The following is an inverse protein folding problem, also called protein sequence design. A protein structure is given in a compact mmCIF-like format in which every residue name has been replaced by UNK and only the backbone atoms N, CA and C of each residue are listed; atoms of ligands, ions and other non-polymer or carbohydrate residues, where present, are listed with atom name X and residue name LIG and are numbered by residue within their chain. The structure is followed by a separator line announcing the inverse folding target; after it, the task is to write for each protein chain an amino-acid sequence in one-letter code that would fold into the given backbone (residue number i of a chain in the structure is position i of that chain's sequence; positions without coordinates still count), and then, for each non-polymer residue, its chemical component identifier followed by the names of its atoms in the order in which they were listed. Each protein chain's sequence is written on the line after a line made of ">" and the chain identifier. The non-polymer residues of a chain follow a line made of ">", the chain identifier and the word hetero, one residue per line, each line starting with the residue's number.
data_IF_944971149688
#
_entry.id   IF_944971149688
#
_cell.length_a   1.000
_cell.length_b   1.000
_cell.length_c   1.000
_cell.angle_alpha   90.00
_cell.angle_beta   90.00
_cell.angle_gamma   90.00
#
_symmetry.space_group_name_H-M   'P 1'
#
loop_
_entity.id
_entity.type
_entity.pdbx_description
1 polymer ?
#
# COMPACT_ATOMS: atom_id res chain seq x y z
N UNK A 1 1.72 10.30 -19.04
CA UNK A 1 2.11 8.87 -19.02
C UNK A 1 1.83 8.19 -20.83
N UNK A 2 3.20 8.05 -21.11
CA UNK A 2 2.85 6.62 -22.22
C UNK A 2 2.74 5.54 -22.21
N UNK A 3 1.62 5.11 -22.98
CA UNK A 3 1.33 3.50 -22.90
C UNK A 3 1.10 3.33 -24.37
N UNK A 4 1.25 1.91 -24.69
CA UNK A 4 1.53 1.30 -26.15
C UNK A 4 0.37 0.33 -25.84
N UNK A 5 -0.41 0.08 -27.07
CA UNK A 5 -0.88 -1.22 -27.11
C UNK A 5 -0.68 -2.32 -27.99
N UNK A 6 0.26 -3.83 -27.69
CA UNK A 6 0.42 -4.33 -27.95
C UNK A 6 0.21 -5.52 -27.97
N UNK A 7 0.64 -6.16 -29.12
CA UNK A 7 -0.38 -7.35 -29.95
C UNK A 7 0.62 -8.13 -29.12
N UNK A 8 0.05 -9.95 -29.03
CA UNK A 8 0.55 -11.03 -28.07
C UNK A 8 2.11 -11.25 -28.56
N UNK A 9 2.65 -10.83 -30.03
CA UNK A 9 4.10 -11.30 -30.45
C UNK A 9 4.89 -10.20 -29.49
N UNK A 10 4.27 -9.04 -29.84
CA UNK A 10 4.85 -7.91 -29.18
C UNK A 10 5.33 -7.91 -27.75
N UNK A 11 4.07 -8.52 -27.21
CA UNK A 11 3.98 -8.70 -25.75
C UNK A 11 5.15 -9.83 -25.42
N UNK A 12 5.66 -10.41 -26.25
CA UNK A 12 6.44 -11.71 -25.87
C UNK A 12 8.08 -10.76 -26.52
N UNK A 13 7.62 -9.56 -26.90
CA UNK A 13 9.62 -9.26 -26.98
C UNK A 13 9.55 -8.29 -25.82
N UNK A 14 8.60 -7.50 -25.46
CA UNK A 14 8.91 -7.22 -23.95
C UNK A 14 9.51 -8.14 -23.26
N UNK A 15 8.64 -9.19 -22.81
CA UNK A 15 8.85 -10.20 -21.76
C UNK A 15 8.48 -11.34 -22.31
N UNK A 16 9.50 -11.86 -22.08
CA UNK A 16 9.83 -13.66 -22.89
C UNK A 16 9.24 -14.19 -21.97
N UNK A 17 9.25 -14.18 -20.67
CA UNK A 17 8.70 -15.44 -19.42
C UNK A 17 7.06 -15.54 -19.71
N UNK A 18 6.58 -14.92 -20.82
CA UNK A 18 5.05 -14.94 -21.07
C UNK A 18 4.87 -16.16 -22.19
N UNK A 19 6.22 -16.48 -22.50
CA UNK A 19 5.99 -17.61 -23.66
C UNK A 19 5.30 -18.87 -23.45
N UNK A 20 5.31 -19.22 -21.61
CA UNK A 20 4.93 -20.32 -21.12
C UNK A 20 2.92 -20.09 -21.47
N UNK A 21 2.35 -18.57 -21.65
CA UNK A 21 1.35 -18.78 -21.77
C UNK A 21 0.77 -17.85 -23.05
N UNK A 22 1.61 -17.93 -24.20
CA UNK A 22 1.20 -17.51 -25.58
C UNK A 22 0.30 -17.89 -26.48
N UNK A 23 -0.42 -18.90 -26.34
CA UNK A 23 -1.62 -19.75 -26.77
C UNK A 23 -3.22 -18.89 -26.06
N UNK A 24 -2.65 -18.40 -24.75
CA UNK A 24 -4.05 -17.36 -24.13
C UNK A 24 -3.67 -16.02 -24.55
N UNK A 25 -2.46 -15.54 -24.56
CA UNK A 25 -2.33 -14.18 -24.49
C UNK A 25 -2.73 -13.52 -25.99
N UNK A 26 -3.98 -12.35 -25.44
CA UNK A 26 -4.82 -11.74 -26.58
C UNK A 26 -3.99 -10.64 -26.94
N UNK A 27 -3.13 -10.34 -26.24
CA UNK A 27 -2.39 -8.46 -26.35
C UNK A 27 -2.05 -8.08 -24.67
N UNK A 28 -1.72 -6.82 -24.55
CA UNK A 28 -1.18 -6.09 -23.53
C UNK A 28 -1.40 -4.79 -23.64
N UNK A 29 -1.35 -3.90 -22.65
CA UNK A 29 -0.91 -2.59 -22.34
C UNK A 29 -0.06 -2.49 -21.63
N UNK A 30 1.08 -1.84 -22.58
CA UNK A 30 2.50 -1.34 -22.25
C UNK A 30 2.91 -0.30 -21.36
N UNK A 31 3.31 0.23 -20.39
CA UNK A 31 3.71 1.11 -20.11
C UNK A 31 5.14 1.54 -19.57
N UNK A 32 6.16 1.68 -20.55
CA UNK A 32 7.50 1.96 -20.54
C UNK A 32 8.02 2.85 -19.31
N UNK A 33 7.39 3.98 -19.01
CA UNK A 33 7.75 4.83 -18.10
C UNK A 33 7.16 4.47 -16.47
N UNK A 34 6.52 3.22 -16.47
CA UNK A 34 6.43 2.73 -15.31
C UNK A 34 7.07 2.07 -14.54
N UNK A 35 7.49 2.17 -13.71
CA UNK A 35 8.35 1.59 -12.48
C UNK A 35 7.77 0.29 -10.62
N UNK A 36 8.80 -0.38 -10.69
CA UNK A 36 7.96 -1.51 -9.80
C UNK A 36 9.67 -1.00 -8.59
N UNK A 37 8.98 -1.03 -7.39
CA UNK A 37 9.99 -0.90 -6.24
C UNK A 37 8.99 -1.80 -5.57
N UNK A 38 10.17 -2.27 -4.08
CA UNK A 38 9.78 -2.87 -3.47
C UNK A 38 9.47 -2.00 -1.72
N UNK A 39 7.93 -1.33 -1.58
CA UNK A 39 7.81 -1.22 -0.80
C UNK A 39 7.93 -1.18 0.80
N UNK A 40 8.13 -2.31 1.10
CA UNK A 40 8.84 -2.81 2.31
C UNK A 40 10.26 -2.02 2.65
N UNK A 41 11.31 -2.61 1.61
CA UNK A 41 12.93 -2.41 1.77
C UNK A 41 12.62 -0.62 1.42
N UNK A 42 11.75 -0.10 0.80
CA UNK A 42 11.52 1.69 0.60
C UNK A 42 11.44 2.36 2.38
N UNK A 43 10.19 1.62 2.78
CA UNK A 43 10.11 2.15 3.85
C UNK A 43 10.88 1.92 5.22
N UNK A 44 11.47 1.00 5.47
CA UNK A 44 12.73 0.57 6.19
C UNK A 44 13.56 1.61 5.94
N UNK A 45 14.08 2.38 4.77
CA UNK A 45 15.37 2.78 4.40
C UNK A 45 14.69 4.33 5.03
N UNK A 46 13.35 4.85 4.69
CA UNK A 46 13.16 5.69 4.35
C UNK A 46 13.19 5.94 5.97
N UNK A 47 12.74 5.24 7.40
CA UNK A 47 12.51 5.60 8.20
C UNK A 47 13.89 5.23 9.01
N UNK A 48 14.64 4.50 8.45
CA UNK A 48 16.43 4.90 8.79
C UNK A 48 17.02 6.62 8.83
N UNK A 49 17.07 7.09 7.09
CA UNK A 49 16.72 8.54 6.86
C UNK A 49 16.25 8.94 8.44
N UNK A 50 14.98 9.50 8.55
CA UNK A 50 13.85 10.07 9.22
C UNK A 50 14.52 10.11 10.85
N UNK A 51 15.20 8.97 11.02
CA UNK A 51 16.04 8.66 12.47
C UNK A 51 17.31 9.42 12.56
N UNK A 52 17.76 9.26 11.45
CA UNK A 52 19.02 10.39 11.13
C UNK A 52 19.01 11.80 10.98
N UNK A 53 17.46 12.40 10.30
CA UNK A 53 16.98 13.70 10.66
C UNK A 53 16.64 14.03 11.93
N UNK A 54 16.56 13.22 13.12
CA UNK A 54 16.14 13.16 14.54
C UNK A 54 14.80 13.24 14.38
N UNK A 55 13.56 12.45 13.53
CA UNK A 55 12.40 11.67 13.92
C UNK A 55 12.23 10.94 15.25
N UNK A 56 11.91 10.69 16.20
CA UNK A 56 11.47 9.86 16.85
C UNK A 56 10.18 8.84 17.07
N UNK A 57 10.44 7.53 16.62
CA UNK A 57 9.70 6.54 16.48
C UNK A 57 9.33 6.16 17.90
N UNK A 58 8.59 5.59 17.69
CA UNK A 58 7.54 4.48 19.29
C UNK A 58 7.09 3.34 18.28
N UNK A 59 7.91 2.12 18.22
CA UNK A 59 7.61 0.99 17.76
C UNK A 59 6.79 0.51 18.62
N UNK A 60 6.04 -0.71 18.70
CA UNK A 60 4.80 -1.13 19.62
C UNK A 60 4.36 -0.52 20.46
N UNK A 61 4.09 0.59 20.10
CA UNK A 61 3.01 1.48 20.77
C UNK A 61 1.79 2.02 19.66
N UNK A 62 0.69 1.18 20.43
CA UNK A 62 -0.58 2.09 19.64
C UNK A 62 -1.19 2.93 19.92
N UNK A 63 -1.69 3.58 19.40
CA UNK A 63 -2.92 4.70 19.60
C UNK A 63 -3.92 3.97 19.74
N UNK A 64 -4.90 4.51 20.57
CA UNK A 64 -6.16 4.00 21.67
C UNK A 64 -7.21 5.22 21.00
N UNK A 65 -6.72 6.37 21.32
CA UNK A 65 -7.90 7.32 21.27
C UNK A 65 -6.58 8.67 20.81
N UNK A 66 -7.84 9.46 19.98
CA UNK A 66 -7.09 11.27 20.04
C UNK A 66 -8.02 12.01 21.39
N UNK A 67 -7.37 13.38 21.96
CA UNK A 67 -7.91 13.53 23.02
C UNK A 67 -8.49 14.92 22.50
N UNK A 68 -9.30 15.46 22.49
CA UNK A 68 -10.19 16.92 22.22
C UNK A 68 -9.72 17.72 22.98
N UNK A 69 -8.57 19.00 22.32
CA UNK A 69 -8.99 20.06 23.28
C UNK A 69 -9.64 21.48 22.95
N UNK A 70 -9.60 22.13 23.76
CA UNK A 70 -10.66 23.34 23.67
C UNK A 70 -10.85 23.94 21.34
N UNK A 71 -9.77 24.06 21.30
CA UNK A 71 -9.83 24.74 19.61
C UNK A 71 -8.53 23.49 18.72
N UNK A 72 -8.39 21.92 19.44
CA UNK A 72 -7.98 21.12 18.41
C UNK A 72 -7.56 19.77 19.64
N UNK A 73 -6.67 18.79 18.68
CA UNK A 73 -6.22 17.70 19.95
C UNK A 73 -5.31 18.36 20.54
N UNK A 74 -5.14 17.59 21.83
CA UNK A 74 -4.48 18.11 22.77
C UNK A 74 -3.36 16.48 22.92
N UNK A 75 -3.46 15.63 22.78
CA UNK A 75 -2.49 14.59 23.06
C UNK A 75 -3.56 13.35 22.13
N UNK A 76 -2.56 12.83 22.06
CA UNK A 76 -2.62 11.24 21.53
C UNK A 76 -2.40 10.17 22.73
N UNK A 77 -3.78 9.06 22.83
CA UNK A 77 -3.36 8.60 24.02
C UNK A 77 -2.58 7.10 23.39
N UNK A 78 -1.69 6.64 23.98
CA UNK A 78 -0.99 5.37 23.26
C UNK A 78 -0.82 4.43 24.82
N UNK A 79 -0.62 2.93 24.23
CA UNK A 79 -0.36 2.13 24.85
C UNK A 79 0.77 1.49 24.63
N UNK A 80 2.09 1.16 24.91
CA UNK A 80 2.69 0.42 24.72
C UNK A 80 3.03 -1.45 24.79
N UNK A 81 3.94 -1.86 24.22
CA UNK A 81 4.16 -3.58 24.06
C UNK A 81 3.68 -3.62 25.95
N UNK A 82 4.08 -3.62 26.66
CA UNK A 82 4.22 -3.66 28.19
C UNK A 82 2.65 -3.59 29.03
N UNK A 83 1.73 -2.77 27.98
CA UNK A 83 0.48 -2.28 28.53
C UNK A 83 0.53 -1.42 29.22
N UNK A 84 1.43 -0.79 29.10
CA UNK A 84 1.34 0.71 30.15
C UNK A 84 1.21 1.45 29.22
N UNK A 85 0.18 2.89 29.76
CA UNK A 85 -0.57 3.63 29.15
C UNK A 85 -0.07 5.10 29.47
N UNK A 86 0.09 5.86 28.23
CA UNK A 86 0.81 7.27 28.26
C UNK A 86 -0.16 8.26 26.95
N UNK A 87 0.36 9.41 27.47
CA UNK A 87 0.14 10.27 26.09
C UNK A 87 1.11 11.08 25.80
N UNK A 88 1.22 11.25 24.57
CA UNK A 88 1.79 12.18 23.44
C UNK A 88 1.64 13.24 23.02
N UNK A 89 1.82 14.49 23.06
CA UNK A 89 1.75 15.65 22.93
C UNK A 89 2.50 16.17 22.04
N UNK A 90 2.17 17.31 20.84
CA UNK A 90 2.12 17.92 20.07
C UNK A 90 1.63 19.14 19.25
N UNK A 91 1.97 20.05 18.42
CA UNK A 91 1.33 21.08 17.80
C UNK A 91 0.88 21.06 16.57
N UNK A 92 1.12 19.83 16.34
CA UNK A 92 0.17 19.21 15.19
C UNK A 92 -0.06 17.62 15.21
N UNK A 93 -0.94 17.14 14.76
CA UNK A 93 -1.18 15.90 14.44
C UNK A 93 -1.49 15.25 12.96
N UNK A 94 -0.97 14.14 12.79
CA UNK A 94 -1.18 13.49 10.99
C UNK A 94 -1.66 12.26 11.84
N UNK A 95 -3.00 12.38 11.34
CA UNK A 95 -3.05 10.86 11.26
C UNK A 95 -2.98 10.09 10.06
N UNK A 96 -2.17 9.02 9.46
CA UNK A 96 -1.86 8.33 8.29
C UNK A 96 -2.03 7.00 8.90
N UNK A 97 -2.89 6.21 9.84
CA UNK A 97 -3.32 5.16 10.44
C UNK A 97 -3.68 4.39 9.36
N UNK A 98 -3.79 4.68 7.78
CA UNK A 98 -3.89 3.55 7.02
C UNK A 98 -6.20 3.30 7.61
N UNK A 99 -6.37 1.83 7.06
CA UNK A 99 -7.70 1.00 7.72
C UNK A 99 -7.81 1.35 9.24
N UNK A 100 -7.21 2.02 10.05
CA UNK A 100 -7.64 2.35 11.18
C UNK A 100 -8.10 3.68 11.85
N UNK A 101 -7.47 4.57 10.91
CA UNK A 101 -7.89 5.84 10.51
C UNK A 101 -9.53 6.21 11.03
N UNK A 102 -10.21 5.36 10.28
CA UNK A 102 -11.89 5.57 10.98
C UNK A 102 -12.12 5.23 12.07
N UNK A 103 -11.46 4.96 12.78
CA UNK A 103 -11.97 4.21 14.37
C UNK A 103 -11.15 5.46 15.29
N UNK A 104 -10.00 6.36 14.46
CA UNK A 104 -9.29 6.60 15.90
C UNK A 104 -10.27 8.43 15.27
N UNK A 105 -10.66 8.68 14.33
CA UNK A 105 -11.56 9.56 14.08
C UNK A 105 -12.73 9.67 14.49
N UNK A 106 -13.45 8.55 14.54
CA UNK A 106 -14.66 8.67 15.71
C UNK A 106 -14.21 9.04 16.97
N UNK A 107 -13.46 8.35 17.68
CA UNK A 107 -12.91 9.32 19.18
C UNK A 107 -12.67 10.95 18.91
N UNK A 108 -12.81 11.39 18.10
CA UNK A 108 -13.41 13.20 17.80
C UNK A 108 -14.58 13.49 17.29
N UNK A 109 -15.14 12.46 16.78
CA UNK A 109 -16.24 12.43 16.45
C UNK A 109 -16.61 12.78 15.48
N UNK A 110 -15.73 12.59 14.32
CA UNK A 110 -15.42 12.98 12.68
C UNK A 110 -15.75 11.34 12.06
N UNK A 111 -16.06 11.67 10.99
CA UNK A 111 -16.13 10.17 9.78
C UNK A 111 -15.61 10.47 8.71
N UNK A 112 -14.78 9.28 8.82
CA UNK A 112 -13.84 9.08 7.36
C UNK A 112 -14.72 7.72 6.87
N UNK A 113 -14.57 7.99 5.41
CA UNK A 113 -14.92 6.58 4.51
C UNK A 113 -14.18 6.06 4.30
N UNK A 114 -13.64 4.77 4.91
CA UNK A 114 -12.59 4.50 5.29
C UNK A 114 -13.45 2.70 5.62
N UNK A 115 -12.98 1.91 4.65
CA UNK A 115 -13.13 0.73 4.59
C UNK A 115 -11.44 -0.66 4.80
N UNK A 116 -11.12 -1.51 5.59
CA UNK A 116 -9.76 -2.45 5.68
C UNK A 116 -10.84 -3.74 4.55
N UNK A 117 -10.10 -3.45 3.03
CA UNK A 117 -10.38 -4.24 2.07
C UNK A 117 -9.21 -5.10 2.43
N UNK A 118 -8.93 -6.35 2.49
CA UNK A 118 -8.24 -7.40 2.79
C UNK A 118 -7.86 -7.88 1.34
N UNK A 119 -6.90 -7.82 0.84
CA UNK A 119 -5.29 -8.27 -0.09
C UNK A 119 -4.95 -9.40 0.50
N UNK A 120 -4.64 -10.06 -0.59
CA UNK A 120 -3.29 -11.14 -0.42
C UNK A 120 -2.31 -11.28 -1.13
N UNK A 121 -0.74 -11.68 -1.26
CA UNK A 121 0.35 -11.77 -1.56
C UNK A 121 1.07 -13.24 -1.25
N UNK A 122 1.24 -13.56 -2.23
CA UNK A 122 2.47 -15.09 -2.56
C UNK A 122 3.77 -14.06 -3.12
N UNK A 123 5.02 -14.73 -1.90
CA UNK A 123 6.26 -14.23 -2.45
C UNK A 123 7.14 -15.14 -2.64
N UNK A 124 7.45 -15.49 -3.39
CA UNK A 124 8.31 -16.73 -3.95
C UNK A 124 9.47 -16.59 -3.99
N UNK A 125 11.05 -16.97 -3.51
CA UNK A 125 11.77 -17.45 -3.57
C UNK A 125 12.54 -17.58 -4.86
N UNK A 126 13.66 -16.55 -5.71
CA UNK A 126 14.13 -17.44 -6.74
C UNK A 126 15.38 -18.10 -6.90
N UNK A 127 15.32 -19.31 -7.46
CA UNK A 127 16.90 -19.48 -7.96
C UNK A 127 17.14 -17.91 -9.07
N UNK A 128 18.81 -18.19 -8.99
CA UNK A 128 19.52 -17.17 -9.90
C UNK A 128 19.73 -17.14 -11.04
N UNK A 129 18.83 -18.17 -11.30
CA UNK A 129 18.86 -18.71 -13.27
C UNK A 129 17.46 -18.96 -13.52
N UNK A 130 16.62 -18.14 -12.98
CA UNK A 130 14.78 -18.38 -12.80
C UNK A 130 14.72 -17.59 -14.01
N UNK A 131 13.55 -17.97 -14.45
CA UNK A 131 13.13 -17.62 -15.74
C UNK A 131 11.93 -16.62 -15.28
N UNK A 132 12.65 -15.57 -14.32
CA UNK A 132 11.42 -14.71 -13.88
C UNK A 132 10.72 -13.20 -14.75
N UNK A 133 9.62 -12.87 -14.60
CA UNK A 133 9.08 -11.71 -15.33
C UNK A 133 10.31 -10.73 -15.13
N UNK A 134 10.71 -9.80 -16.15
CA UNK A 134 11.86 -8.31 -16.19
C UNK A 134 10.78 -7.30 -15.88
N UNK A 135 9.66 -7.09 -15.93
CA UNK A 135 8.90 -6.39 -15.85
C UNK A 135 7.50 -6.74 -14.99
N UNK A 136 6.91 -5.83 -14.49
CA UNK A 136 5.51 -5.89 -14.02
C UNK A 136 4.47 -6.45 -14.75
N UNK A 137 3.83 -7.67 -14.35
CA UNK A 137 2.41 -8.08 -15.29
C UNK A 137 1.36 -7.63 -14.13
N UNK A 138 0.20 -7.03 -14.73
CA UNK A 138 -0.94 -7.38 -14.27
C UNK A 138 -1.83 -7.74 -14.87
N UNK A 139 -2.52 -9.28 -15.23
CA UNK A 139 -3.39 -10.40 -15.35
C UNK A 139 -4.68 -9.64 -14.81
N UNK A 140 -5.45 -9.31 -15.89
CA UNK A 140 -6.51 -8.81 -15.69
C UNK A 140 -7.65 -9.63 -15.71
N UNK A 141 -7.46 -10.80 -16.57
CA UNK A 141 -8.64 -12.01 -16.27
C UNK A 141 -8.39 -13.13 -15.44
N UNK A 142 -7.33 -12.48 -14.42
CA UNK A 142 -6.93 -13.93 -13.40
C UNK A 142 -7.33 -12.64 -12.22
N UNK A 143 -6.94 -11.65 -12.39
CA UNK A 143 -6.80 -10.29 -11.21
C UNK A 143 -5.77 -10.79 -10.22
N UNK A 144 -4.78 -10.56 -10.70
CA UNK A 144 -3.06 -10.79 -10.18
C UNK A 144 -2.28 -9.98 -10.63
N UNK A 145 -1.28 -9.49 -9.71
CA UNK A 145 -0.11 -8.52 -10.41
C UNK A 145 1.23 -9.44 -9.82
N UNK A 146 1.83 -9.92 -10.51
CA UNK A 146 3.29 -10.55 -10.80
C UNK A 146 4.56 -9.42 -10.44
N UNK A 147 5.22 -9.10 -9.44
CA UNK A 147 6.43 -8.46 -9.85
C UNK A 147 7.57 -9.02 -9.34
N UNK A 148 8.42 -8.75 -9.95
CA UNK A 148 9.48 -9.22 -9.64
C UNK A 148 10.24 -8.12 -9.03
N UNK A 149 11.29 -8.89 -7.24
CA UNK A 149 11.77 -7.65 -6.39
C UNK A 149 13.34 -8.92 -6.01
N UNK A 150 14.26 -8.23 -6.80
CA UNK A 150 15.25 -8.87 -6.54
C UNK A 150 15.23 -10.16 -6.71
N UNK A 151 15.42 -11.01 -5.85
CA UNK A 151 15.13 -12.11 -6.00
C UNK A 151 14.17 -13.07 -5.46
N UNK A 152 13.51 -12.40 -5.56
CA UNK A 152 11.77 -12.59 -5.14
C UNK A 152 10.84 -12.68 -6.39
N UNK A 153 9.91 -13.18 -6.60
CA UNK A 153 8.66 -12.70 -7.38
C UNK A 153 7.44 -12.39 -6.38
N UNK A 154 6.99 -11.62 -6.51
CA UNK A 154 5.69 -11.45 -5.86
C UNK A 154 4.65 -11.31 -6.45
N UNK A 155 3.24 -12.26 -5.70
CA UNK A 155 2.51 -12.39 -6.69
C UNK A 155 1.53 -11.41 -5.78
N UNK A 156 0.82 -10.32 -6.03
CA UNK A 156 -0.68 -9.96 -5.30
C UNK A 156 -2.14 -10.09 -5.74
N UNK A 157 -3.01 -10.36 -5.65
CA UNK A 157 -4.38 -10.58 -5.66
C UNK A 157 -5.49 -10.13 -4.88
N UNK A 158 -6.61 -11.13 -4.80
CA UNK A 158 -7.86 -10.90 -4.25
C UNK A 158 -8.31 -9.93 -3.84
N UNK A 159 -9.44 -9.75 -3.30
CA UNK A 159 -9.76 -8.61 -2.62
C UNK A 159 -11.16 -9.03 -1.31
N UNK A 160 -11.13 -8.54 -0.51
CA UNK A 160 -11.59 -9.71 0.44
C UNK A 160 -12.63 -8.56 1.30
N UNK A 161 -14.16 -8.90 1.77
CA UNK A 161 -14.52 -7.64 2.92
C UNK A 161 -14.44 -8.31 4.19
N UNK A 162 -13.80 -8.43 5.55
CA UNK A 162 -13.95 -9.19 6.42
C UNK A 162 -13.78 -8.33 7.29
N UNK A 163 -13.37 -6.75 7.33
CA UNK A 163 -13.12 -5.60 8.19
C UNK A 163 -12.26 -6.09 8.57
N UNK A 164 -11.37 -6.23 10.06
CA UNK A 164 -10.61 -5.75 10.50
C UNK A 164 -9.67 -7.57 10.65
N UNK A 165 -10.02 -8.12 10.40
CA UNK A 165 -9.33 -9.60 10.13
C UNK A 165 -8.42 -9.37 9.14
N UNK A 166 -7.27 -9.54 9.55
CA UNK A 166 -5.97 -9.51 8.45
C UNK A 166 -4.95 -11.10 8.80
N UNK A 167 -6.16 -12.33 8.95
CA UNK A 167 -5.68 -13.57 8.77
C UNK A 167 -5.27 -14.03 7.59
N UNK A 168 -4.46 -14.80 7.59
CA UNK A 168 -3.99 -15.82 6.59
C UNK A 168 -5.03 -16.80 5.70
N UNK A 169 -5.99 -16.86 4.74
CA UNK A 169 -6.41 -17.84 3.65
C UNK A 169 -5.15 -18.77 2.88
N UNK A 170 -5.27 -19.87 3.48
CA UNK A 170 -4.13 -20.75 3.24
C UNK A 170 -4.30 -21.05 1.36
N UNK A 171 -5.58 -21.25 1.05
CA UNK A 171 -6.16 -21.66 0.12
C UNK A 171 -6.78 -20.63 -1.02
N UNK A 172 -6.66 -19.54 -0.89
CA UNK A 172 -6.79 -18.09 -1.51
C UNK A 172 -5.34 -17.73 -1.69
N UNK A 173 -4.61 -17.88 -1.35
CA UNK A 173 -2.67 -17.42 -1.50
C UNK A 173 -2.45 -18.85 -2.33
N UNK A 174 -2.91 -19.82 -2.38
CA UNK A 174 -2.92 -21.10 -3.05
C UNK A 174 -3.18 -20.95 -4.21
N UNK A 175 -4.43 -20.15 -4.11
CA UNK A 175 -5.24 -20.09 -5.77
C UNK A 175 -4.63 -18.85 -6.50
N UNK A 176 -3.93 -18.03 -6.12
CA UNK A 176 -2.92 -16.93 -6.20
C UNK A 176 -1.75 -17.48 -6.56
N UNK A 177 -1.53 -18.43 -6.29
CA UNK A 177 -0.13 -19.49 -7.02
C UNK A 177 -0.08 -20.00 -7.75
N UNK A 178 -1.63 -20.94 -8.26
CA UNK A 178 -1.98 -21.26 -9.22
C UNK A 178 -1.97 -20.60 -10.34
N UNK A 179 -2.79 -19.48 -10.50
CA UNK A 179 -2.83 -18.24 -11.51
C UNK A 179 -1.40 -18.27 -12.08
N UNK A 180 -0.35 -17.70 -11.04
CA UNK A 180 0.62 -17.24 -11.58
C UNK A 180 0.97 -18.27 -12.30
N UNK A 181 1.69 -19.64 -11.84
CA UNK A 181 2.12 -20.80 -12.43
C UNK A 181 1.59 -20.90 -14.25
N UNK A 182 0.42 -20.60 -13.87
CA UNK A 182 -0.51 -20.81 -15.60
C UNK A 182 0.22 -19.77 -16.67
N UNK A 183 0.64 -18.35 -15.51
CA UNK A 183 1.23 -17.46 -17.00
C UNK A 183 2.67 -17.69 -16.67
N UNK A 184 2.98 -18.02 -16.06
CA UNK A 184 4.69 -18.95 -15.48
C UNK A 184 5.08 -20.19 -15.50
N UNK A 185 4.62 -20.93 -16.61
CA UNK A 185 4.96 -22.69 -15.45
C UNK A 185 6.35 -22.95 -15.69
N UNK A 186 7.70 -22.41 -15.79
CA UNK A 186 8.61 -22.40 -15.99
C UNK A 186 9.25 -21.75 -14.57
N UNK A 187 8.58 -21.27 -13.49
CA UNK A 187 8.96 -20.56 -12.74
C UNK A 187 8.91 -21.68 -11.24
N UNK A 188 10.45 -21.88 -11.23
CA UNK A 188 10.82 -22.79 -10.14
C UNK A 188 11.31 -21.99 -8.84
N UNK A 189 10.35 -21.99 -7.82
CA UNK A 189 11.13 -21.70 -6.48
C UNK A 189 11.93 -22.29 -6.20
N UNK A 190 13.15 -21.27 -5.44
CA UNK A 190 14.03 -22.19 -4.44
C UNK A 190 13.51 -22.04 -3.27
N UNK A 191 12.49 -22.83 -2.80
CA UNK A 191 11.82 -22.08 -1.41
C UNK A 191 10.76 -22.42 -1.26
N UNK A 192 9.91 -22.56 0.10
CA UNK A 192 8.62 -21.99 0.24
C UNK A 192 8.16 -20.71 0.15
N UNK A 193 6.89 -20.78 -0.37
CA UNK A 193 6.20 -19.44 -1.03
C UNK A 193 5.79 -18.95 0.78
N UNK A 194 6.21 -17.42 0.86
CA UNK A 194 5.61 -16.75 2.11
C UNK A 194 4.29 -16.46 1.26
N UNK A 195 3.08 -16.49 2.12
CA UNK A 195 1.98 -16.38 2.29
C UNK A 195 1.48 -14.88 3.15
N UNK A 196 0.70 -13.70 2.43
CA UNK A 196 0.61 -12.87 3.55
C UNK A 196 -0.73 -12.06 3.38
N UNK A 197 -0.95 -11.61 3.92
CA UNK A 197 -2.70 -10.67 3.81
C UNK A 197 -2.45 -9.37 4.57
N UNK A 198 -3.21 -8.62 3.98
CA UNK A 198 -3.12 -7.04 4.64
C UNK A 198 -4.12 -6.58 4.30
N UNK A 199 -4.64 -5.08 5.13
CA UNK A 199 -5.92 -4.32 4.98
C UNK A 199 -5.60 -3.44 4.05
N UNK A 200 -6.43 -2.53 3.06
CA UNK A 200 -6.41 -1.84 1.79
C UNK A 200 -7.08 -0.62 2.33
N UNK A 201 -6.86 0.66 2.89
CA UNK A 201 -7.97 1.79 3.48
C UNK A 201 -8.83 1.81 2.21
N UNK A 202 -9.75 1.48 2.12
CA UNK A 202 -9.96 1.67 0.72
C UNK A 202 -11.70 2.58 0.91
N UNK A 203 -11.07 3.86 0.17
CA UNK A 203 -12.64 4.66 0.23
C UNK A 203 -13.66 4.47 -0.77
N UNK A 204 -15.02 4.88 -0.75
CA UNK A 204 -16.03 5.20 -1.86
C UNK A 204 -15.04 5.28 -3.55
N UNK A 205 -14.78 5.90 -3.45
CA UNK A 205 -13.57 6.68 -4.84
C UNK A 205 -12.94 6.17 -4.78
N UNK A 206 -12.17 5.58 -4.33
CA UNK A 206 -10.53 4.95 -4.24
C UNK A 206 -10.08 6.79 -4.49
N UNK A 207 -10.41 7.62 -3.55
CA UNK A 207 -9.86 9.11 -3.70
C UNK A 207 -9.18 9.16 -2.54
N UNK A 208 -7.95 9.53 -1.99
CA UNK A 208 -7.46 9.35 -0.67
C UNK A 208 -7.88 10.45 0.09
N UNK A 209 -7.75 10.71 1.64
CA UNK A 209 -7.99 11.90 2.44
C UNK A 209 -6.93 12.46 2.75
N UNK A 210 -6.43 13.88 2.59
CA UNK A 210 -5.65 14.58 2.33
C UNK A 210 -5.78 15.39 2.44
N UNK A 211 -5.03 16.21 3.67
CA UNK A 211 -5.07 17.72 4.26
C UNK A 211 -5.67 17.93 5.88
N UNK A 212 -6.48 19.25 5.75
CA UNK A 212 -6.74 19.33 7.01
C UNK A 212 -7.76 18.99 7.83
N UNK A 213 -8.70 18.74 9.24
CA UNK A 213 -9.32 18.26 9.88
C UNK A 213 -10.39 19.34 10.05
N UNK A 214 -10.93 19.21 10.69
CA UNK A 214 -12.20 20.66 11.14
C UNK A 214 -11.55 21.02 12.57
N UNK A 215 -10.65 20.21 12.86
CA UNK A 215 -9.57 20.69 14.03
C UNK A 215 -8.61 20.97 13.52
N UNK A 216 -8.13 22.60 14.09
CA UNK A 216 -7.31 23.34 13.96
C UNK A 216 -5.70 22.46 13.54
N UNK A 217 -5.28 22.01 14.32
CA UNK A 217 -3.98 20.79 14.47
C UNK A 217 -4.24 19.27 13.95
N UNK A 218 -5.46 19.29 13.19
CA UNK A 218 -5.43 17.53 13.34
C UNK A 218 -5.51 17.51 11.27
N UNK A 219 -4.34 16.83 11.00
CA UNK A 219 -4.37 16.91 9.49
C UNK A 219 -4.44 15.27 8.85
N UNK A 220 -5.10 14.87 7.58
CA UNK A 220 -5.00 13.48 7.29
C UNK A 220 -4.16 13.44 6.24
N UNK A 221 -3.15 11.81 6.25
CA UNK A 221 -2.63 11.71 4.99
C UNK A 221 -3.22 10.57 5.06
N UNK A 222 -4.98 9.42 4.28
CA UNK A 222 -4.75 8.17 4.55
C UNK A 222 -5.97 7.99 3.34
N UNK A 223 -6.41 6.53 3.27
CA UNK A 223 -7.03 6.21 2.63
C UNK A 223 -6.66 5.93 0.97
N UNK A 224 -5.73 5.68 0.95
CA UNK A 224 -4.99 5.66 -0.35
C UNK A 224 -5.68 4.37 -1.41
N UNK A 225 -6.37 3.04 -0.65
CA UNK A 225 -6.81 2.28 -1.36
C UNK A 225 -5.68 1.45 -1.80
N UNK A 226 -5.44 0.64 -2.98
CA UNK A 226 -4.66 0.73 -3.67
C UNK A 226 -3.69 0.81 -4.64
N UNK A 227 -3.95 2.37 -4.60
CA UNK A 227 -3.08 3.35 -5.17
C UNK A 227 -1.86 4.18 -4.04
N UNK A 228 -1.65 3.10 -2.93
CA UNK A 228 -0.83 3.79 -1.69
C UNK A 228 0.28 3.84 -1.80
N UNK A 229 1.05 2.70 -2.77
CA UNK A 229 2.69 3.00 -3.48
C UNK A 229 3.07 3.95 -4.11
N UNK A 230 1.66 3.89 -5.55
CA UNK A 230 2.72 5.08 -6.47
C UNK A 230 1.83 6.39 -6.20
N UNK A 231 1.02 6.65 -4.75
CA UNK A 231 0.75 7.70 -4.55
C UNK A 231 1.45 8.33 -3.14
N UNK A 232 2.46 7.14 -2.52
CA UNK A 232 3.13 7.49 -1.42
C UNK A 232 4.21 9.30 -1.11
N UNK A 233 4.85 9.06 -1.71
CA UNK A 233 6.08 10.16 -2.17
C UNK A 233 4.50 11.56 -2.09
N UNK A 234 4.01 11.81 -3.06
CA UNK A 234 3.66 12.91 -3.40
C UNK A 234 2.41 13.34 -2.86
N UNK A 235 1.57 12.64 -1.86
CA UNK A 235 0.74 13.07 -0.57
C UNK A 235 1.62 12.87 0.33
N UNK A 236 2.91 12.50 1.01
CA UNK A 236 3.69 12.83 1.47
C UNK A 236 4.26 13.97 1.55
N UNK A 237 4.68 15.10 0.43
CA UNK A 237 5.14 15.66 -0.14
C UNK A 237 3.61 17.30 0.23
N UNK A 238 2.34 16.87 -0.31
CA UNK A 238 1.29 17.37 -0.58
C UNK A 238 0.99 17.81 1.34
N UNK A 239 0.55 17.02 1.62
CA UNK A 239 0.27 16.66 3.01
C UNK A 239 1.44 17.90 4.43
N UNK A 240 3.15 17.79 4.04
CA UNK A 240 3.90 18.85 4.40
C UNK A 240 3.80 19.89 4.17
N UNK A 241 3.11 20.17 2.67
CA UNK A 241 3.24 21.53 2.49
C UNK A 241 1.94 22.18 3.37
N UNK A 242 1.17 21.60 3.41
CA UNK A 242 -0.37 21.84 3.93
C UNK A 242 -0.46 22.00 5.44
N UNK A 243 0.50 21.15 6.18
CA UNK A 243 0.95 21.29 7.60
C UNK A 243 1.72 22.75 8.01
N UNK A 244 2.74 23.09 7.39
CA UNK A 244 3.41 23.98 6.98
C UNK A 244 2.98 25.93 6.01
N UNK A 245 1.68 25.59 6.31
CA UNK A 245 0.97 26.61 5.80
C UNK A 245 0.88 27.11 4.46
N UNK A 246 1.73 26.09 3.56
CA UNK A 246 2.24 26.10 1.50
C UNK A 246 1.10 25.94 1.30
N UNK A 247 0.72 26.06 -0.44
CA UNK A 247 0.00 25.10 -0.67
C UNK A 247 0.97 24.56 -1.44
N UNK A 248 0.08 23.27 -1.96
CA UNK A 248 0.62 22.34 -2.69
C UNK A 248 1.02 22.26 -3.78
N UNK A 249 1.67 21.77 -4.33
CA UNK A 249 1.89 21.67 -6.25
C UNK A 249 1.26 21.30 -6.81
N UNK A 250 0.57 20.39 -6.50
CA UNK A 250 -0.47 19.58 -6.49
C UNK A 250 -2.00 20.08 -6.41
N UNK A 251 -3.06 20.42 -7.15
CA UNK A 251 -4.38 21.06 -6.97
C UNK A 251 -5.21 19.93 -6.70
N UNK A 252 -5.23 19.40 -5.60
CA UNK A 252 -6.05 18.34 -5.24
C UNK A 252 -7.45 18.89 -4.29
N UNK A 253 -8.61 18.61 -4.57
CA UNK A 253 -9.81 18.85 -3.94
C UNK A 253 -9.74 18.25 -2.37
N UNK A 254 -8.84 18.25 -1.72
CA UNK A 254 -8.56 17.92 -0.55
C UNK A 254 -9.35 18.64 0.26
N UNK A 255 -10.46 18.14 0.97
CA UNK A 255 -11.19 17.66 1.59
C UNK A 255 -11.40 17.17 2.36
N UNK A 256 -10.75 18.11 3.65
CA UNK A 256 -11.40 16.85 5.39
C UNK A 256 -12.74 17.53 5.11
N UNK A 257 -13.46 16.30 5.06
CA UNK A 257 -14.64 16.23 5.49
C UNK A 257 -15.39 16.97 6.67
#
# INVERSE_FOLDING_TARGET
>A
MRAEVLDARACLAVEPALSGCQDSLAGGLYAPDDETGDALAFTQQLAGLCRQAGVTFHFETSVTSLIAGRNGVSAARVVDATGSAGELCGDAYLMATGSHSAALARTLGESLPIYPVKGYSVTLPLAADAEAPSVSITDESRRIVCSHLGNRLRIAGTAELTGFDASVNAGRCAAILRRAQEIFPRIEPAGDAEYWAGLRPATPGNVPVIGRSRLDNLFYNTGHGTLGWTLACGSGQAVADIIDGRRPEIEFPFRAL
#
